data_IF_191725363132
#
_entry.id   IF_191725363132
#
_cell.length_a   1.000
_cell.length_b   1.000
_cell.length_c   1.000
_cell.angle_alpha   90.00
_cell.angle_beta   90.00
_cell.angle_gamma   90.00
#
_symmetry.space_group_name_H-M   'P 1'
#
loop_
_entity.id
_entity.type
_entity.pdbx_description
1 polymer ?
#
# COMPACT_ATOMS: atom_id res chain seq x y z
N UNK A 1 5.94 -13.10 -0.16
CA UNK A 1 7.11 -12.37 -1.60
C UNK A 1 6.17 -11.02 -2.01
N UNK A 2 4.94 -10.75 -2.28
CA UNK A 2 4.34 -9.59 -2.55
C UNK A 2 4.28 -9.06 -1.81
N UNK A 3 3.94 -9.07 -0.85
CA UNK A 3 3.96 -8.23 0.68
C UNK A 3 5.45 -7.48 1.02
N UNK A 4 6.79 -8.16 0.47
CA UNK A 4 8.08 -7.83 0.68
C UNK A 4 8.14 -6.72 -0.34
N UNK A 5 8.01 -7.23 -1.51
CA UNK A 5 8.47 -6.15 -2.71
C UNK A 5 7.36 -4.77 -2.56
N UNK A 6 5.92 -5.20 -2.10
CA UNK A 6 5.85 -3.98 -1.61
C UNK A 6 6.02 -3.15 -0.75
N UNK A 7 6.52 -3.89 0.32
CA UNK A 7 7.46 -3.13 1.76
C UNK A 7 8.84 -2.43 0.83
N UNK A 8 9.64 -3.18 -0.18
CA UNK A 8 10.42 -2.65 -0.84
C UNK A 8 9.94 -1.30 -1.41
N UNK A 9 9.21 -1.31 -2.25
CA UNK A 9 8.35 -0.49 -3.11
C UNK A 9 8.43 0.98 -2.53
N UNK A 10 7.36 0.85 -0.97
CA UNK A 10 7.06 1.87 -0.61
C UNK A 10 8.44 2.68 0.36
N UNK A 11 9.58 1.68 0.92
CA UNK A 11 10.51 2.29 1.02
C UNK A 11 11.27 3.43 0.24
N UNK A 12 11.26 2.60 -1.05
CA UNK A 12 12.12 3.23 -2.48
C UNK A 12 10.95 4.52 -2.76
N UNK A 13 9.69 4.57 -2.59
CA UNK A 13 8.85 6.14 -2.47
C UNK A 13 9.39 7.08 -1.35
N UNK A 14 9.40 6.37 -0.46
CA UNK A 14 10.06 7.30 1.01
C UNK A 14 11.33 7.75 0.77
N UNK A 15 12.32 7.25 0.49
CA UNK A 15 13.71 7.26 0.02
C UNK A 15 13.51 8.74 -1.09
N UNK A 16 12.83 8.21 -2.22
CA UNK A 16 12.63 9.93 -3.15
C UNK A 16 12.35 10.75 -2.93
N UNK A 17 10.84 10.58 -2.32
CA UNK A 17 10.08 11.23 -2.26
C UNK A 17 8.99 11.87 -0.74
N UNK A 18 9.89 10.64 -0.25
CA UNK A 18 9.41 11.23 1.19
C UNK A 18 9.09 12.23 1.90
N UNK A 19 10.35 12.78 2.03
CA UNK A 19 10.84 14.76 2.73
C UNK A 19 9.86 15.78 1.25
N UNK A 20 9.21 15.34 0.38
CA UNK A 20 8.12 16.49 -0.03
C UNK A 20 6.91 15.93 0.46
N UNK A 21 6.79 15.06 1.27
CA UNK A 21 5.47 14.63 2.30
C UNK A 21 4.51 13.77 1.00
N UNK A 22 5.42 12.97 0.00
CA UNK A 22 4.72 11.99 -1.24
C UNK A 22 4.83 10.57 -0.49
N UNK A 23 3.90 9.94 -0.37
CA UNK A 23 3.21 8.54 0.13
C UNK A 23 2.98 7.93 -1.27
N UNK A 24 2.74 6.34 -0.71
CA UNK A 24 2.32 5.97 -1.97
C UNK A 24 0.99 4.94 -1.22
N UNK A 25 0.03 4.64 -1.94
CA UNK A 25 -1.24 3.74 -1.68
C UNK A 25 -1.16 2.76 -2.46
N UNK A 26 -1.71 1.53 -1.93
CA UNK A 26 -1.61 0.17 -2.72
C UNK A 26 -3.77 0.48 -2.75
N UNK A 27 -3.74 0.96 -4.19
CA UNK A 27 -5.53 0.79 -3.99
C UNK A 27 -5.79 -0.95 -4.09
N UNK A 28 -6.07 -1.31 -5.31
CA UNK A 28 -6.60 -2.85 -5.70
C UNK A 28 -5.50 -4.02 -6.08
N UNK A 29 -5.60 -4.73 -6.36
CA UNK A 29 -5.10 -5.89 -7.31
C UNK A 29 -5.34 -5.52 -8.85
N UNK A 30 -4.90 -5.79 -9.60
CA UNK A 30 -5.18 -5.80 -11.22
C UNK A 30 -3.97 -6.49 -12.02
N UNK A 31 -4.95 -7.64 -12.75
CA UNK A 31 -3.66 -8.45 -13.15
C UNK A 31 -2.82 -9.00 -12.36
N UNK A 32 -1.92 -9.48 -12.58
CA UNK A 32 -0.74 -9.90 -11.55
C UNK A 32 -0.48 -9.02 -11.08
N UNK A 33 -0.51 -7.78 -10.78
CA UNK A 33 -0.50 -6.46 -9.96
C UNK A 33 -0.48 -6.05 -8.71
N UNK A 34 -0.93 -4.84 -8.30
CA UNK A 34 -1.14 -4.25 -7.52
C UNK A 34 -1.23 -2.36 -8.19
N UNK A 35 -2.46 -2.21 -8.61
CA UNK A 35 -2.36 -0.78 -8.73
C UNK A 35 -2.12 0.50 -7.09
N UNK A 36 -1.05 1.19 -7.79
CA UNK A 36 -0.79 2.03 -6.80
C UNK A 36 -0.89 3.15 -7.06
N UNK A 37 -0.93 4.25 -6.50
CA UNK A 37 -0.81 5.99 -6.68
C UNK A 37 -0.25 6.78 -5.39
N UNK A 38 0.49 7.35 -6.11
CA UNK A 38 1.59 8.48 -5.12
C UNK A 38 -0.07 9.84 -4.69
N UNK A 39 0.60 9.64 -3.49
CA UNK A 39 -0.60 11.00 -2.68
C UNK A 39 0.20 11.88 -2.29
N UNK A 40 0.42 13.08 -2.49
CA UNK A 40 0.57 14.54 -1.83
C UNK A 40 -0.38 15.15 -1.34
N UNK A 41 -0.16 15.39 1.07
CA UNK A 41 -1.02 16.28 1.13
C UNK A 41 -2.68 16.07 0.87
N UNK A 42 -2.84 14.42 0.22
CA UNK A 42 -4.06 13.99 0.37
C UNK A 42 -4.35 14.23 -1.04
N UNK A 43 -4.08 14.69 -1.97
CA UNK A 43 -4.23 14.02 -3.49
C UNK A 43 -3.39 13.98 -4.10
N UNK A 44 -3.71 13.13 -5.27
CA UNK A 44 -3.21 12.27 -6.07
C UNK A 44 -2.06 12.81 -6.93
N UNK A 45 -1.53 12.27 -6.97
CA UNK A 45 0.08 13.23 -7.67
C UNK A 45 0.13 12.09 -9.14
N UNK A 46 -0.10 12.44 -10.28
CA UNK A 46 -0.15 12.24 -11.52
C UNK A 46 1.67 11.64 -11.56
N UNK A 47 2.26 10.44 -11.86
CA UNK A 47 3.68 9.66 -12.05
C UNK A 47 3.67 9.81 -13.70
N UNK A 48 4.98 9.95 -13.56
CA UNK A 48 5.90 10.24 -14.99
C UNK A 48 6.92 8.85 -15.11
N UNK A 49 6.72 8.89 -16.45
CA UNK A 49 7.96 8.00 -16.93
C UNK A 49 9.28 7.97 -16.32
N UNK A 50 9.74 9.25 -16.28
CA UNK A 50 10.64 9.05 -15.20
C UNK A 50 10.90 9.40 -13.61
N UNK A 51 9.55 9.49 -13.24
CA UNK A 51 9.16 8.87 -11.72
C UNK A 51 9.77 7.10 -11.78
N UNK A 52 8.98 6.82 -12.48
CA UNK A 52 8.75 5.00 -13.35
C UNK A 52 10.86 4.56 -12.94
N UNK A 53 11.31 5.37 -13.58
CA UNK A 53 12.44 5.50 -13.94
C UNK A 53 13.07 5.19 -12.37
N UNK A 54 13.16 6.68 -11.74
CA UNK A 54 14.09 6.56 -10.46
C UNK A 54 13.25 5.88 -9.92
N UNK A 55 12.23 5.38 -9.78
CA UNK A 55 11.68 4.40 -8.31
C UNK A 55 12.06 2.81 -8.63
N UNK A 56 12.83 2.35 -10.46
CA UNK A 56 12.81 1.43 -10.92
C UNK A 56 14.07 1.00 -9.80
N UNK A 57 14.92 2.17 -10.33
CA UNK A 57 16.46 2.16 -10.10
C UNK A 57 16.87 2.49 -8.43
N UNK A 58 16.14 2.64 -7.84
CA UNK A 58 16.29 2.69 -5.93
C UNK A 58 15.74 1.36 -5.65
N UNK A 59 14.50 1.05 -6.02
CA UNK A 59 14.27 -0.44 -5.77
C UNK A 59 15.45 -1.61 -6.01
N UNK A 60 16.16 -1.19 -7.20
CA UNK A 60 16.91 -1.84 -7.87
C UNK A 60 18.28 -2.23 -6.85
N UNK A 61 18.55 -0.40 -6.13
CA UNK A 61 19.26 -0.23 -5.37
C UNK A 61 19.31 -0.93 -3.69
N UNK A 62 18.18 -1.07 -3.34
CA UNK A 62 17.53 -1.76 -2.23
C UNK A 62 17.98 -2.85 -2.23
N UNK A 63 17.60 -3.75 -3.43
CA UNK A 63 17.64 -5.33 -3.82
C UNK A 63 19.29 -5.39 -3.43
N UNK A 64 20.04 -4.78 -4.38
CA UNK A 64 21.65 -4.97 -4.59
C UNK A 64 22.19 -4.30 -2.95
N UNK A 65 22.09 -4.12 -1.77
CA UNK A 65 22.00 -3.54 -0.75
C UNK A 65 21.52 -4.86 0.28
N UNK A 66 20.78 -5.71 -0.20
CA UNK A 66 20.52 -6.63 0.83
C UNK A 66 19.95 -6.39 1.94
N UNK A 67 19.31 -5.30 2.19
CA UNK A 67 19.40 -5.07 3.48
C UNK A 67 18.00 -6.29 4.44
N UNK A 68 18.54 -6.32 5.80
CA UNK A 68 17.56 -7.05 6.54
C UNK A 68 15.87 -6.72 6.74
N UNK A 69 14.95 -6.90 6.29
CA UNK A 69 13.75 -6.49 6.62
C UNK A 69 13.42 -7.21 8.23
N UNK A 70 13.23 -6.44 9.27
CA UNK A 70 13.15 -7.08 10.23
C UNK A 70 11.67 -6.91 10.73
N UNK A 71 11.38 -7.44 11.43
CA UNK A 71 9.83 -7.97 11.91
C UNK A 71 9.89 -8.28 13.60
N UNK A 72 9.03 -7.47 14.29
CA UNK A 72 9.17 -7.21 15.65
C UNK A 72 7.51 -7.17 16.08
N UNK A 73 7.38 -7.35 17.23
CA UNK A 73 5.61 -7.40 18.27
C UNK A 73 5.81 -6.07 18.86
N UNK A 74 4.66 -5.57 18.46
CA UNK A 74 4.56 -4.35 19.86
C UNK A 74 3.45 -4.50 20.11
N UNK A 75 2.70 -4.09 21.41
CA UNK A 75 1.43 -3.63 21.56
C UNK A 75 0.63 -2.90 20.61
N UNK A 76 -0.75 -3.04 20.85
CA UNK A 76 -1.55 -1.97 19.58
C UNK A 76 -1.88 -0.71 20.20
N UNK A 77 -1.51 -0.28 21.61
CA UNK A 77 -1.98 0.79 21.95
C UNK A 77 -0.47 1.73 21.16
N UNK A 78 0.93 0.91 21.36
CA UNK A 78 1.85 1.64 21.43
C UNK A 78 2.06 1.48 19.56
N UNK A 79 1.20 0.48 18.33
CA UNK A 79 1.38 0.64 17.43
C UNK A 79 0.78 1.97 16.69
N UNK A 80 -0.84 2.17 17.66
CA UNK A 80 -1.23 3.39 17.36
C UNK A 80 -0.84 4.70 17.63
N UNK A 81 0.32 4.77 18.25
CA UNK A 81 1.10 5.93 18.90
C UNK A 81 1.69 6.47 18.03
N UNK A 82 2.56 4.86 17.20
CA UNK A 82 3.74 4.98 16.43
C UNK A 82 3.04 5.42 14.85
N UNK A 83 1.91 4.78 14.77
CA UNK A 83 1.10 5.51 13.32
C UNK A 83 0.51 6.94 13.40
N UNK A 84 0.10 7.08 14.77
CA UNK A 84 0.05 8.73 14.50
C UNK A 84 1.48 9.51 14.51
N UNK A 85 2.74 9.18 14.86
CA UNK A 85 3.79 10.12 15.25
C UNK A 85 4.20 10.04 13.48
N UNK A 86 4.01 8.91 12.51
CA UNK A 86 4.17 8.65 11.10
C UNK A 86 3.54 9.38 10.28
N UNK A 87 2.00 9.90 10.62
CA UNK A 87 1.11 10.68 10.03
C UNK A 87 0.51 9.61 9.16
N UNK A 88 0.41 8.03 9.66
CA UNK A 88 -0.83 7.09 9.02
C UNK A 88 -1.77 7.27 9.45
N UNK A 89 -2.80 8.07 8.94
CA UNK A 89 -3.90 8.53 9.78
C UNK A 89 -5.23 6.86 9.61
N UNK A 90 -4.79 6.74 8.11
CA UNK A 90 -5.52 5.37 7.94
C UNK A 90 -5.27 4.01 9.32
N UNK A 91 -4.23 3.63 8.94
CA UNK A 91 -3.35 2.46 9.83
C UNK A 91 -3.90 3.11 11.43
N UNK A 92 -3.88 4.20 11.95
CA UNK A 92 -4.14 4.97 13.31
C UNK A 92 -5.63 4.49 13.77
N UNK A 93 -6.53 4.56 12.58
CA UNK A 93 -7.93 4.34 12.77
C UNK A 93 -7.72 3.13 12.77
N UNK A 94 -7.25 2.21 11.86
CA UNK A 94 -7.87 1.06 11.56
C UNK A 94 -7.57 0.10 13.37
N UNK A 95 -6.30 0.61 13.44
CA UNK A 95 -5.51 -0.28 14.71
C UNK A 95 -6.60 0.14 16.07
N UNK A 96 -7.41 1.35 16.58
CA UNK A 96 -8.44 1.25 17.39
C UNK A 96 -9.17 0.74 17.92
N UNK A 97 -9.43 0.24 16.34
CA UNK A 97 -10.65 -1.30 16.21
C UNK A 97 -10.22 -2.85 16.41
N UNK A 98 -8.88 -2.55 16.51
CA UNK A 98 -8.63 -4.21 16.82
C UNK A 98 -8.31 -4.84 18.17
N UNK A 99 -9.18 -5.66 18.08
CA UNK A 99 -9.51 -6.67 19.63
C UNK A 99 -8.02 -7.10 19.56
N UNK A 100 -6.69 -7.58 18.99
CA UNK A 100 -5.58 -8.04 19.30
C UNK A 100 -4.74 -7.14 20.03
N UNK A 101 -4.00 -7.49 20.90
CA UNK A 101 -3.52 -6.86 22.25
C UNK A 101 -2.01 -6.44 21.65
N UNK A 102 -1.50 -7.24 20.60
CA UNK A 102 -0.37 -7.18 19.96
C UNK A 102 -0.51 -6.88 18.11
N UNK A 103 0.44 -6.49 17.53
CA UNK A 103 0.86 -6.15 16.52
C UNK A 103 1.77 -6.59 15.45
N UNK A 104 2.58 -6.93 14.37
CA UNK A 104 3.74 -7.33 14.26
C UNK A 104 4.14 -6.17 13.30
N UNK A 105 4.70 -5.28 13.60
CA UNK A 105 5.61 -4.37 12.68
C UNK A 105 6.65 -5.03 11.72
N UNK A 106 7.22 -4.64 10.77
CA UNK A 106 7.96 -4.79 9.92
C UNK A 106 9.20 -3.51 9.82
N UNK A 107 10.06 -3.88 9.26
CA UNK A 107 11.36 -2.64 9.40
C UNK A 107 12.16 -2.59 8.25
N UNK A 108 12.51 -1.75 7.61
CA UNK A 108 12.85 -1.63 6.34
C UNK A 108 14.26 -0.70 6.12
N UNK A 109 15.10 -0.60 6.89
CA UNK A 109 16.10 0.26 6.90
C UNK A 109 15.40 1.73 7.23
N UNK A 110 14.63 1.76 8.73
CA UNK A 110 13.96 2.54 9.18
C UNK A 110 12.74 3.23 8.79
N UNK A 111 12.31 2.63 7.62
CA UNK A 111 10.86 2.68 7.38
C UNK A 111 9.86 1.87 7.75
N UNK A 112 8.97 1.86 8.44
CA UNK A 112 8.03 0.90 9.44
C UNK A 112 6.49 1.43 8.90
N UNK A 113 6.18 0.00 8.78
CA UNK A 113 4.74 -0.25 8.63
C UNK A 113 4.16 -1.79 8.98
N UNK A 114 3.06 -2.00 8.94
CA UNK A 114 2.23 -3.23 9.32
C UNK A 114 2.04 -3.66 8.18
N UNK A 115 2.20 -5.24 8.61
CA UNK A 115 1.92 -6.34 7.13
C UNK A 115 1.27 -7.17 7.80
N UNK A 116 0.75 -8.13 7.52
CA UNK A 116 0.34 -9.48 7.93
C UNK A 116 0.82 -10.46 7.65
N UNK A 117 1.41 -11.78 8.03
CA UNK A 117 1.88 -12.72 7.54
C UNK A 117 3.31 -12.35 7.57
N UNK A 118 4.19 -13.42 6.70
CA UNK A 118 5.47 -13.52 6.60
C UNK A 118 6.30 -12.79 5.57
N UNK A 119 7.07 -12.54 5.24
CA UNK A 119 8.31 -11.45 4.77
C UNK A 119 9.66 -12.58 4.52
N UNK A 120 10.04 -11.57 3.51
CA UNK A 120 11.54 -12.63 3.17
C UNK A 120 12.55 -12.12 4.19
N UNK A 121 13.89 -12.90 4.72
CA UNK A 121 14.37 -12.08 5.45
C UNK A 121 15.35 -11.05 5.13
N UNK A 122 15.67 -10.52 4.06
CA UNK A 122 15.97 -9.57 3.25
C UNK A 122 15.75 -9.20 1.81
N UNK A 123 15.89 -8.08 1.73
CA UNK A 123 16.18 -7.48 -0.04
C UNK A 123 16.88 -8.00 -0.70
N UNK A 124 17.52 -9.14 -0.68
CA UNK A 124 18.13 -9.61 -1.82
C UNK A 124 17.98 -10.76 -2.38
N UNK A 125 16.46 -11.51 -1.57
CA UNK A 125 15.65 -12.22 -2.03
C UNK A 125 14.77 -12.05 -2.85
N UNK A 126 14.59 -10.35 -3.63
CA UNK A 126 13.91 -9.82 -4.30
C UNK A 126 13.92 -9.22 -5.66
N UNK A 127 14.25 -9.95 -6.23
CA UNK A 127 14.95 -10.10 -7.54
C UNK A 127 13.94 -9.88 -8.80
N UNK A 128 12.36 -10.36 -8.15
CA UNK A 128 11.75 -10.63 -9.69
C UNK A 128 10.37 -9.47 -9.15
N UNK A 129 9.99 -8.40 -9.90
CA UNK A 129 8.80 -7.49 -9.86
C UNK A 129 9.23 -6.49 -11.26
N UNK A 130 8.09 -6.39 -11.37
CA UNK A 130 8.42 -4.65 -12.18
C UNK A 130 7.35 -4.02 -11.86
N UNK A 131 7.69 -2.58 -12.48
CA UNK A 131 6.60 -1.27 -12.38
C UNK A 131 6.68 -0.42 -13.83
N UNK A 132 5.24 -0.28 -13.82
CA UNK A 132 5.21 0.18 -14.74
C UNK A 132 4.18 1.32 -15.03
N UNK A 133 4.00 2.71 -15.55
CA UNK A 133 2.85 3.65 -15.25
C UNK A 133 1.44 3.37 -16.16
N UNK A 134 0.51 3.14 -15.50
CA UNK A 134 -0.35 3.26 -15.58
C UNK A 134 -1.91 4.36 -15.22
N UNK A 135 -2.28 4.40 -16.18
CA UNK A 135 -3.28 5.76 -16.19
C UNK A 135 -2.98 6.62 -14.80
N UNK A 136 -3.19 7.40 -13.93
CA UNK A 136 -2.49 8.39 -13.68
C UNK A 136 -1.66 7.64 -12.00
N UNK A 137 -1.42 6.70 -12.25
CA UNK A 137 -0.64 5.91 -11.26
C UNK A 137 0.31 4.95 -12.09
N UNK A 138 0.61 3.68 -11.17
CA UNK A 138 1.83 2.74 -11.68
C UNK A 138 0.98 1.27 -11.06
N UNK A 139 1.73 0.48 -11.58
CA UNK A 139 1.07 -1.16 -11.32
C UNK A 139 2.28 -1.42 -11.11
N UNK A 140 2.55 -2.36 -9.81
CA UNK A 140 3.43 -3.33 -9.09
C UNK A 140 3.52 -4.42 -9.82
N UNK A 141 4.07 -5.33 -10.23
CA UNK A 141 4.09 -6.36 -10.89
C UNK A 141 4.47 -7.29 -10.13
N UNK A 142 4.34 -8.85 -10.32
CA UNK A 142 5.11 -9.43 -9.77
C UNK A 142 5.16 -10.92 -10.17
N UNK A 143 5.84 -12.13 -10.01
CA UNK A 143 6.01 -13.13 -11.08
C UNK A 143 4.80 -14.08 -10.72
N UNK A 144 4.62 -14.58 -11.44
CA UNK A 144 3.73 -15.96 -11.55
C UNK A 144 4.09 -17.18 -10.43
N UNK A 145 3.18 -17.88 -9.92
CA UNK A 145 3.56 -19.01 -9.21
C UNK A 145 4.94 -20.08 -9.27
N UNK A 146 4.92 -20.22 -10.58
CA UNK A 146 5.84 -20.97 -11.26
C UNK A 146 7.27 -20.08 -11.81
N UNK A 147 7.05 -18.97 -11.92
CA UNK A 147 7.59 -18.45 -12.89
C UNK A 147 8.98 -17.11 -12.21
N UNK A 148 10.18 -17.45 -12.74
CA UNK A 148 11.51 -16.35 -11.99
C UNK A 148 11.54 -15.31 -12.77
N UNK A 149 10.16 -14.67 -13.77
CA UNK A 149 9.77 -14.02 -14.81
C UNK A 149 8.53 -12.96 -14.45
N UNK A 150 8.75 -11.92 -14.34
CA UNK A 150 7.34 -11.00 -14.22
C UNK A 150 6.80 -11.13 -15.95
N UNK A 151 5.47 -10.97 -15.83
CA UNK A 151 4.73 -11.10 -17.31
C UNK A 151 4.72 -9.58 -17.29
N UNK A 152 4.48 -9.91 -18.62
CA UNK A 152 4.24 -7.94 -19.27
C UNK A 152 2.68 -7.54 -18.91
N UNK A 153 2.55 -6.70 -17.95
CA UNK A 153 1.33 -5.95 -17.85
C UNK A 153 0.50 -5.56 -19.03
N UNK A 154 -0.43 -6.64 -19.21
CA UNK A 154 -1.69 -6.55 -20.09
C UNK A 154 -2.56 -5.23 -19.13
N UNK A 155 -2.76 -4.20 -19.80
CA UNK A 155 -3.94 -3.10 -19.34
C UNK A 155 -5.65 -4.31 -19.47
N UNK A 156 -6.42 -3.87 -18.86
CA UNK A 156 -7.96 -3.69 -18.25
C UNK A 156 -8.43 -2.17 -17.99
N UNK A 157 -8.98 -1.72 -18.83
CA UNK A 157 -9.76 -0.49 -18.75
C UNK A 157 -10.90 -1.11 -18.13
N UNK A 158 -11.61 -1.23 -18.37
CA UNK A 158 -13.15 -1.81 -18.05
C UNK A 158 -13.08 -2.07 -16.62
N UNK A 159 -12.07 -3.31 -16.11
CA UNK A 159 -11.27 -3.53 -14.48
C UNK A 159 -11.21 -1.90 -14.03
N UNK A 160 -10.28 -1.60 -14.57
CA UNK A 160 -9.41 -0.34 -13.68
C UNK A 160 -10.78 0.80 -13.67
N UNK A 161 -11.79 1.04 -14.42
CA UNK A 161 -12.48 2.10 -14.36
C UNK A 161 -13.65 1.33 -13.30
N UNK A 162 -14.03 0.21 -13.36
CA UNK A 162 -14.78 -0.61 -12.59
C UNK A 162 -14.92 -0.21 -10.99
N UNK A 163 -13.49 -0.58 -10.53
CA UNK A 163 -12.57 -0.57 -9.35
C UNK A 163 -12.58 1.01 -8.92
N UNK A 164 -12.06 1.93 -9.99
CA UNK A 164 -12.12 3.56 -9.71
C UNK A 164 -13.01 3.77 -9.29
N UNK A 165 -14.13 3.68 -9.61
CA UNK A 165 -15.71 4.05 -9.66
C UNK A 165 -15.93 3.95 -8.14
N UNK A 166 -16.07 2.28 -7.62
CA UNK A 166 -16.14 1.58 -6.39
C UNK A 166 -15.34 2.90 -5.38
N UNK A 167 -14.41 2.62 -6.04
CA UNK A 167 -13.68 3.93 -5.12
C UNK A 167 -13.80 4.86 -4.32
N UNK A 168 -14.35 5.71 -5.59
CA UNK A 168 -15.17 6.99 -5.72
C UNK A 168 -15.82 7.50 -4.92
N UNK A 169 -16.96 6.34 -4.81
CA UNK A 169 -18.43 5.94 -4.17
C UNK A 169 -17.90 6.17 -2.91
N UNK A 170 -17.11 5.41 -2.38
CA UNK A 170 -16.23 4.80 -1.08
C UNK A 170 -16.18 6.52 -0.74
N UNK A 171 -15.36 6.95 -1.10
CA UNK A 171 -14.98 8.39 -1.04
C UNK A 171 -16.59 9.78 -0.59
N UNK A 172 -16.84 9.27 -1.79
CA UNK A 172 -18.18 10.16 -1.56
C UNK A 172 -19.08 9.95 -0.24
N UNK A 173 -19.14 8.95 0.47
CA UNK A 173 -19.31 7.85 1.70
C UNK A 173 -19.11 8.03 2.63
N UNK A 174 -17.26 8.65 2.68
CA UNK A 174 -16.58 8.71 3.64
C UNK A 174 -16.21 7.81 4.26
N UNK A 175 -16.57 6.49 3.54
CA UNK A 175 -15.80 5.33 4.19
C UNK A 175 -15.20 4.73 2.95
N UNK A 176 -13.85 5.42 2.56
CA UNK A 176 -12.96 4.44 1.85
C UNK A 176 -11.85 4.03 2.31
N UNK A 177 -11.93 3.79 3.23
CA UNK A 177 -11.06 2.98 3.88
C UNK A 177 -11.30 2.28 5.42
N UNK A 178 -11.01 0.90 5.54
CA UNK A 178 -11.71 0.33 6.39
C UNK A 178 -11.50 0.97 7.87
N UNK A 179 -10.59 2.00 8.35
CA UNK A 179 -10.65 2.71 9.75
C UNK A 179 -12.27 3.49 9.35
N UNK A 180 -12.03 4.08 8.22
CA UNK A 180 -13.24 5.08 8.24
C UNK A 180 -15.11 4.36 8.55
N UNK A 181 -14.86 3.11 7.92
CA UNK A 181 -15.99 1.90 8.37
C UNK A 181 -16.39 1.87 9.26
N UNK A 182 -15.40 1.49 10.64
CA UNK A 182 -15.36 1.26 11.49
C UNK A 182 -16.39 2.17 12.40
N UNK A 183 -15.47 3.23 11.90
CA UNK A 183 -16.22 4.80 12.57
C UNK A 183 -17.44 5.19 12.43
N UNK A 184 -18.08 4.78 11.20
CA UNK A 184 -19.24 4.89 10.52
C UNK A 184 -20.23 3.64 11.21
N UNK A 185 -19.61 2.39 11.74
CA UNK A 185 -20.74 1.75 12.44
C UNK A 185 -20.25 1.75 13.63
N UNK A 186 -18.95 2.50 14.46
CA UNK A 186 -19.79 2.90 15.51
C UNK A 186 -20.68 3.70 16.00
N UNK A 187 -20.62 4.71 15.01
CA UNK A 187 -21.66 5.94 14.67
C UNK A 187 -22.94 5.55 14.71
N UNK A 188 -23.28 4.35 14.56
CA UNK A 188 -24.47 3.87 14.13
C UNK A 188 -24.81 3.69 13.08
N UNK A 189 -23.91 4.24 11.70
CA UNK A 189 -24.70 4.76 10.27
C UNK A 189 -24.55 3.16 9.44
N UNK A 190 -25.01 2.12 10.20
CA UNK A 190 -24.87 0.75 9.48
C UNK A 190 -26.12 0.52 8.33
N UNK A 191 -27.37 0.83 9.31
CA UNK A 191 -28.57 0.70 8.05
C UNK A 191 -28.24 1.41 7.08
N UNK A 192 -28.05 3.30 7.23
CA UNK A 192 -28.08 4.28 6.39
C UNK A 192 -27.19 4.04 4.92
N UNK A 193 -25.93 2.91 5.12
CA UNK A 193 -24.96 2.47 4.78
C UNK A 193 -25.35 1.33 3.76
N UNK A 194 -26.41 0.55 4.30
CA UNK A 194 -26.58 -0.55 3.33
C UNK A 194 -27.96 -0.13 2.31
N UNK A 195 -28.61 0.71 3.03
CA UNK A 195 -29.72 1.06 2.18
C UNK A 195 -29.52 2.18 0.62
N UNK A 196 -28.23 2.84 1.29
CA UNK A 196 -27.36 3.54 0.03
C UNK A 196 -26.66 2.50 -0.99
N UNK A 197 -26.26 1.20 -0.62
CA UNK A 197 -25.55 0.08 -0.83
C UNK A 197 -27.02 -0.68 -2.19
N UNK A 198 -28.08 -0.35 -1.76
CA UNK A 198 -28.98 -1.41 -2.18
C UNK A 198 -29.96 -0.49 -3.38
N UNK A 199 -30.00 0.79 -3.42
CA UNK A 199 -30.35 1.45 -3.98
C UNK A 199 -29.60 2.21 -5.44
#
# INVERSE_FOLDING_TARGET
>A
YRRSVTLLMQKAVYNLWGREHIGVYVRYAIGQGYYCELMKDGESCKITETMIGALKKEMYRLVMADLPIEKYSMNTDEAVALFHELGMKDKEKLFRYRRSSRVNIYELDHYKDYFYGFMVPSTGYLRYYDVTAYQDGFVLLFPGKEAKKVSEFVPSDKLFFTLKRSRDWGKLQQIDTIGALNDAIAAGKTEEMILTQEA
#
